data_IF_950561772525
#
_entry.id   IF_950561772525
#
_cell.length_a   1.000
_cell.length_b   1.000
_cell.length_c   1.000
_cell.angle_alpha   90.00
_cell.angle_beta   90.00
_cell.angle_gamma   90.00
#
_symmetry.space_group_name_H-M   'P 1'
#
loop_
_entity.id
_entity.type
_entity.pdbx_description
1 polymer ?
#
# COMPACT_ATOMS: atom_id res chain seq x y z
N UNK A 1 25.56 13.29 24.21
CA UNK A 1 24.49 12.50 23.54
C UNK A 1 23.69 11.03 24.66
N UNK A 2 22.91 11.21 25.59
CA UNK A 2 22.51 10.35 26.29
C UNK A 2 21.88 8.93 25.42
N UNK A 3 22.16 8.28 26.47
CA UNK A 3 21.37 6.64 25.97
C UNK A 3 19.51 6.61 25.94
N UNK A 4 19.01 7.89 26.32
CA UNK A 4 17.47 7.63 26.05
C UNK A 4 17.44 8.48 24.49
N UNK A 5 17.81 9.34 23.83
CA UNK A 5 18.05 9.69 22.78
C UNK A 5 18.55 9.16 21.91
N UNK A 6 19.85 8.17 22.33
CA UNK A 6 20.48 6.83 21.04
C UNK A 6 18.95 6.16 21.19
N UNK A 7 18.51 5.48 21.95
CA UNK A 7 17.38 4.40 21.51
C UNK A 7 16.03 5.16 21.05
N UNK A 8 16.06 6.57 21.22
CA UNK A 8 15.25 7.02 20.60
C UNK A 8 14.92 7.15 18.79
N UNK A 9 16.46 7.35 18.33
CA UNK A 9 17.20 7.08 17.40
C UNK A 9 16.62 6.26 16.86
N UNK A 10 17.68 5.13 17.08
CA UNK A 10 17.61 3.76 16.56
C UNK A 10 15.96 3.24 16.43
N UNK A 11 15.00 2.99 17.80
CA UNK A 11 13.81 3.33 17.64
C UNK A 11 13.00 3.44 15.80
N UNK A 12 13.17 5.05 15.88
CA UNK A 12 12.87 6.35 14.91
C UNK A 12 12.91 5.55 13.38
N UNK A 13 14.47 4.95 13.54
CA UNK A 13 14.62 4.42 12.12
C UNK A 13 14.38 3.47 11.74
N UNK A 14 14.18 2.28 12.80
CA UNK A 14 13.42 1.03 12.54
C UNK A 14 12.50 1.49 12.25
N UNK A 15 11.49 2.05 12.52
CA UNK A 15 9.91 2.57 12.58
C UNK A 15 10.15 3.09 11.08
N UNK A 16 10.75 4.08 10.65
CA UNK A 16 11.02 4.50 9.53
C UNK A 16 11.04 3.39 8.02
N UNK A 17 12.09 3.18 8.30
CA UNK A 17 12.33 1.46 7.41
C UNK A 17 11.16 0.32 7.25
N UNK A 18 10.32 0.45 8.47
CA UNK A 18 9.58 -0.73 7.89
C UNK A 18 8.29 -0.08 7.35
N UNK A 19 7.97 1.31 7.42
CA UNK A 19 6.77 2.33 6.38
C UNK A 19 7.44 2.09 5.32
N UNK A 20 8.59 2.47 5.07
CA UNK A 20 8.70 2.56 3.76
C UNK A 20 8.77 1.27 3.31
N UNK A 21 9.24 0.69 3.51
CA UNK A 21 9.02 -1.05 2.95
C UNK A 21 7.34 -1.27 2.54
N UNK A 22 6.75 -0.88 3.90
CA UNK A 22 5.29 -0.93 3.34
C UNK A 22 4.37 0.02 2.83
N UNK A 23 5.07 0.92 2.58
CA UNK A 23 4.61 2.31 1.40
C UNK A 23 4.74 1.29 -0.07
N UNK A 24 6.03 1.58 -0.04
CA UNK A 24 6.78 0.24 -1.64
C UNK A 24 5.96 -0.80 -1.76
N UNK A 25 5.77 -2.04 -0.99
CA UNK A 25 4.31 -3.15 -0.62
C UNK A 25 3.35 -2.88 -1.35
N UNK A 26 2.97 -1.80 -0.83
CA UNK A 26 1.31 -0.98 -1.14
C UNK A 26 0.89 -0.25 -2.55
N UNK A 27 2.12 0.33 -2.52
CA UNK A 27 2.29 0.99 -4.35
C UNK A 27 1.96 -0.12 -5.26
N UNK A 28 2.95 -1.58 -5.16
CA UNK A 28 3.13 -2.43 -5.66
C UNK A 28 1.42 -3.35 -5.48
N UNK A 29 1.36 -3.67 -5.14
CA UNK A 29 -0.44 -3.84 -4.47
C UNK A 29 -1.24 -3.17 -5.38
N UNK A 30 -1.24 -2.29 -5.14
CA UNK A 30 -2.26 -1.05 -5.36
C UNK A 30 -2.15 -1.37 -7.20
N UNK A 31 -1.08 -0.88 -7.63
CA UNK A 31 -0.71 -1.37 -9.74
C UNK A 31 -1.51 -2.78 -9.87
N UNK A 32 -0.96 -3.46 -8.66
CA UNK A 32 -1.38 -5.29 -9.50
C UNK A 32 -3.36 -5.17 -9.26
N UNK A 33 -3.69 -4.70 -8.23
CA UNK A 33 -5.11 -4.24 -8.53
C UNK A 33 -5.39 -4.09 -9.28
N UNK A 34 -5.61 -2.68 -9.56
CA UNK A 34 -5.81 -2.07 -10.78
C UNK A 34 -5.77 -2.52 -11.81
N UNK A 35 -4.74 -3.16 -12.17
CA UNK A 35 -4.43 -4.14 -13.13
C UNK A 35 -5.62 -5.48 -13.46
N UNK A 36 -5.76 -6.13 -12.11
CA UNK A 36 -6.88 -7.05 -11.83
C UNK A 36 -8.43 -6.26 -12.39
N UNK A 37 -9.13 -5.15 -11.81
CA UNK A 37 -9.87 -4.32 -11.77
C UNK A 37 -10.05 -4.52 -13.48
N UNK A 38 -8.73 -4.08 -14.45
CA UNK A 38 -9.08 -3.63 -15.65
C UNK A 38 -9.21 -5.12 -16.30
N UNK A 39 -8.71 -6.05 -15.94
CA UNK A 39 -9.21 -7.27 -16.62
C UNK A 39 -10.19 -8.18 -16.30
N UNK A 40 -10.72 -7.72 -15.12
CA UNK A 40 -12.29 -8.44 -14.84
C UNK A 40 -13.17 -7.42 -15.46
N UNK A 41 -13.29 -6.10 -15.62
CA UNK A 41 -13.86 -5.48 -16.71
C UNK A 41 -14.29 -6.12 -18.11
N UNK A 42 -12.51 -6.06 -18.42
CA UNK A 42 -12.46 -6.73 -19.89
C UNK A 42 -13.16 -8.13 -20.00
N UNK A 43 -13.20 -9.07 -19.16
CA UNK A 43 -13.63 -10.50 -18.80
C UNK A 43 -15.02 -10.36 -19.08
N UNK A 44 -15.65 -9.18 -18.29
CA UNK A 44 -17.34 -9.04 -17.92
C UNK A 44 -17.49 -9.05 -19.44
N UNK A 45 -17.16 -7.86 -20.04
CA UNK A 45 -17.60 -7.61 -21.31
C UNK A 45 -17.29 -8.48 -22.41
N UNK A 46 -16.42 -9.49 -22.51
CA UNK A 46 -16.13 -10.65 -23.10
C UNK A 46 -17.70 -11.16 -23.28
N UNK A 47 -17.86 -11.80 -21.73
CA UNK A 47 -18.95 -12.78 -21.74
C UNK A 47 -20.26 -12.18 -22.07
N UNK A 48 -20.65 -11.03 -21.80
CA UNK A 48 -21.75 -10.26 -22.03
C UNK A 48 -21.05 -10.26 -23.87
N UNK A 49 -20.36 -9.92 -24.28
CA UNK A 49 -20.59 -10.18 -25.94
C UNK A 49 -20.73 -11.29 -26.28
N UNK A 50 -21.12 -12.53 -25.62
CA UNK A 50 -21.02 -14.11 -26.34
C UNK A 50 -20.33 -14.11 -26.88
N UNK A 51 -18.67 -13.85 -27.18
CA UNK A 51 -17.37 -14.04 -26.89
C UNK A 51 -16.78 -15.39 -26.34
N UNK A 52 -16.73 -16.40 -27.40
CA UNK A 52 -16.23 -17.37 -26.48
C UNK A 52 -15.15 -17.12 -25.68
N UNK A 53 -15.71 -17.46 -24.52
CA UNK A 53 -15.13 -16.90 -22.93
C UNK A 53 -14.39 -18.05 -22.57
N UNK A 54 -12.95 -17.94 -22.03
CA UNK A 54 -12.14 -19.10 -21.70
C UNK A 54 -13.24 -19.45 -20.22
N UNK A 55 -12.83 -20.45 -19.55
CA UNK A 55 -13.24 -20.30 -18.26
C UNK A 55 -13.02 -19.92 -16.91
N UNK A 56 -11.63 -19.42 -17.05
CA UNK A 56 -10.58 -18.57 -16.62
C UNK A 56 -11.72 -16.60 -16.77
N UNK A 57 -11.95 -17.09 -18.19
CA UNK A 57 -12.23 -15.51 -18.54
C UNK A 57 -13.78 -15.34 -17.18
N UNK A 58 -14.33 -15.86 -17.55
CA UNK A 58 -15.83 -16.47 -16.94
C UNK A 58 -15.36 -16.28 -14.99
N UNK A 59 -14.49 -17.14 -14.64
CA UNK A 59 -13.63 -16.92 -13.09
C UNK A 59 -13.60 -15.32 -12.78
N UNK A 60 -12.53 -14.89 -13.76
CA UNK A 60 -12.13 -13.30 -13.44
C UNK A 60 -13.56 -12.26 -13.23
N UNK A 61 -14.37 -12.66 -14.43
CA UNK A 61 -15.73 -11.35 -14.59
C UNK A 61 -16.70 -11.71 -13.11
N UNK A 62 -16.48 -13.33 -12.72
CA UNK A 62 -17.40 -13.57 -11.21
C UNK A 62 -17.19 -12.58 -10.11
N UNK A 63 -15.90 -11.59 -10.36
CA UNK A 63 -15.87 -11.60 -8.58
C UNK A 63 -15.32 -9.71 -9.29
N UNK A 64 -16.42 -9.05 -9.65
CA UNK A 64 -15.71 -7.75 -9.74
C UNK A 64 -15.62 -6.89 -8.26
N UNK A 65 -15.87 -7.00 -7.44
CA UNK A 65 -15.49 -6.32 -6.32
C UNK A 65 -13.87 -6.16 -5.38
N UNK A 66 -13.23 -7.76 -5.59
CA UNK A 66 -11.97 -8.09 -4.60
C UNK A 66 -11.19 -6.92 -5.09
N UNK A 67 -11.04 -7.34 -6.71
CA UNK A 67 -9.81 -6.34 -7.56
C UNK A 67 -10.06 -4.62 -6.66
N UNK A 68 -11.07 -3.77 -6.40
CA UNK A 68 -11.41 -3.10 -5.92
C UNK A 68 -11.33 -2.67 -4.60
N UNK A 69 -11.80 -3.73 -3.77
CA UNK A 69 -11.94 -3.44 -2.10
C UNK A 69 -10.07 -3.64 -1.87
N UNK A 70 -8.86 -4.91 -2.79
CA UNK A 70 -7.68 -4.85 -2.60
C UNK A 70 -6.98 -3.43 -3.07
N UNK A 71 -7.46 -2.79 -4.23
CA UNK A 71 -7.01 -1.57 -4.32
C UNK A 71 -7.15 -0.27 -2.88
N UNK A 72 -8.25 -0.41 -2.76
CA UNK A 72 -8.66 0.70 -1.62
C UNK A 72 -8.01 -0.11 -0.31
N UNK A 73 -7.89 -1.18 -0.35
CA UNK A 73 -6.93 -1.52 1.27
C UNK A 73 -5.86 -1.19 1.18
N UNK A 74 -4.83 -1.36 -0.08
CA UNK A 74 -3.52 -1.05 -0.58
C UNK A 74 -3.32 0.90 -0.39
N UNK A 75 -4.41 0.96 -0.96
CA UNK A 75 -4.26 2.89 -0.62
C UNK A 75 -4.24 3.23 0.66
N UNK A 76 -4.84 2.55 1.78
CA UNK A 76 -5.18 2.55 3.52
C UNK A 76 -3.59 2.12 3.76
N UNK A 77 -3.35 1.23 3.57
CA UNK A 77 -2.03 0.65 4.20
C UNK A 77 -0.83 2.06 3.21
N UNK A 78 -0.75 2.23 2.55
CA UNK A 78 0.16 3.42 1.97
C UNK A 78 0.22 4.48 3.00
N UNK A 79 -1.48 5.19 2.96
CA UNK A 79 -1.67 6.30 4.12
C UNK A 79 -1.29 5.79 5.37
N UNK A 80 -1.30 4.89 5.73
CA UNK A 80 -0.77 4.54 6.79
C UNK A 80 0.68 4.45 7.21
N UNK A 81 1.61 4.14 6.37
CA UNK A 81 2.82 3.62 5.68
C UNK A 81 3.16 5.48 6.14
N UNK A 82 2.85 5.89 5.15
CA UNK A 82 3.13 7.90 5.18
C UNK A 82 3.09 8.76 6.03
N UNK A 83 1.59 8.20 6.69
CA UNK A 83 1.47 8.72 8.55
C UNK A 83 3.02 8.60 9.59
N UNK A 84 3.01 7.46 9.54
CA UNK A 84 4.12 6.94 10.03
C UNK A 84 5.83 7.39 10.37
N UNK A 85 5.98 8.07 9.07
CA UNK A 85 6.87 8.57 8.05
C UNK A 85 6.89 10.17 8.79
N UNK A 86 5.61 10.83 8.50
CA UNK A 86 5.73 12.13 8.86
C UNK A 86 5.44 12.09 10.25
N UNK A 87 5.26 11.24 11.18
CA UNK A 87 5.66 11.35 12.61
C UNK A 87 6.73 10.91 12.95
N UNK A 88 7.93 10.26 12.11
CA UNK A 88 9.06 9.62 12.58
C UNK A 88 9.31 11.36 11.87
N UNK A 89 10.01 12.02 11.02
CA UNK A 89 10.21 13.30 10.85
C UNK A 89 10.17 14.41 12.40
N UNK A 90 9.21 14.36 12.34
CA UNK A 90 8.35 15.45 13.60
C UNK A 90 9.23 15.10 14.86
N UNK A 91 9.29 13.57 15.24
CA UNK A 91 10.66 12.98 15.89
C UNK A 91 11.62 13.47 16.16
N UNK A 92 12.13 13.36 14.81
CA UNK A 92 13.60 13.32 14.52
C UNK A 92 13.86 15.25 14.54
N UNK A 93 13.02 16.08 13.90
CA UNK A 93 12.85 17.58 14.37
C UNK A 93 13.03 18.06 16.04
N UNK A 94 11.94 17.29 16.61
CA UNK A 94 11.95 17.82 18.21
C UNK A 94 12.97 17.36 18.37
N UNK A 95 13.99 16.04 18.34
CA UNK A 95 15.38 15.40 18.96
C UNK A 95 16.27 16.57 18.75
N UNK A 96 16.37 17.42 17.43
CA UNK A 96 17.53 18.17 16.88
C UNK A 96 17.32 19.35 17.99
N UNK A 97 16.10 19.74 18.02
CA UNK A 97 15.76 21.21 18.34
C UNK A 97 16.32 21.56 19.95
N UNK A 98 16.12 20.48 20.58
CA UNK A 98 16.49 19.96 22.44
C UNK A 98 17.80 19.49 22.23
N UNK A 99 18.83 19.57 20.86
CA UNK A 99 20.27 20.24 21.16
C UNK A 99 20.98 20.84 20.11
N UNK A 100 20.28 21.92 20.37
CA UNK A 100 20.59 23.37 19.48
C UNK A 100 20.56 24.45 20.84
#
# INVERSE_FOLDING_TARGET
>A
MDLTTLNNVHSSSTAMSSAVKGAKKAEGDFAKSATDVVNTYAAAANVVSGADASPETIAAASDPISPLVNMKTSQRAYEASLKVISTVNEMEKEVLDIKA
#
